data_IF_392853890048
#
_entry.id   IF_392853890048
#
_cell.length_a   1.000
_cell.length_b   1.000
_cell.length_c   1.000
_cell.angle_alpha   90.00
_cell.angle_beta   90.00
_cell.angle_gamma   90.00
#
_symmetry.space_group_name_H-M   'P 1'
#
loop_
_entity.id
_entity.type
_entity.pdbx_description
1 polymer ?
#
# COMPACT_ATOMS: atom_id res chain seq x y z
N UNK A 1 -3.96 -27.73 27.25
CA UNK A 1 -4.71 -26.64 26.88
C UNK A 1 -5.76 -26.41 25.49
N UNK A 2 -6.97 -26.30 26.21
CA UNK A 2 -7.74 -26.09 24.67
C UNK A 2 -8.09 -24.40 24.61
N UNK A 3 -7.42 -24.05 23.88
CA UNK A 3 -7.78 -22.24 23.26
C UNK A 3 -9.08 -22.17 23.51
N UNK A 4 -9.22 -20.77 24.05
CA UNK A 4 -10.45 -20.52 24.47
C UNK A 4 -11.08 -20.18 23.43
N UNK A 5 -12.27 -20.98 23.09
CA UNK A 5 -13.32 -21.36 21.96
C UNK A 5 -13.81 -19.93 21.58
N UNK A 6 -12.66 -19.41 20.28
CA UNK A 6 -13.75 -17.96 19.77
C UNK A 6 -14.91 -17.69 19.73
N UNK A 7 -15.79 -16.92 20.45
CA UNK A 7 -17.42 -16.68 20.01
C UNK A 7 -16.77 -16.23 18.48
N UNK A 8 -17.81 -17.51 18.01
CA UNK A 8 -17.66 -17.27 16.53
C UNK A 8 -18.51 -16.47 16.14
N UNK A 9 -17.88 -15.38 15.19
CA UNK A 9 -19.10 -13.98 14.52
C UNK A 9 -20.61 -14.54 14.45
N UNK A 10 -21.33 -14.13 14.76
CA UNK A 10 -22.41 -14.25 14.44
C UNK A 10 -23.09 -15.25 12.91
N UNK A 11 -23.95 -15.86 13.14
CA UNK A 11 -24.64 -16.39 11.95
C UNK A 11 -24.90 -15.24 10.69
N UNK A 12 -25.30 -13.63 10.91
CA UNK A 12 -25.47 -12.90 10.22
C UNK A 12 -24.68 -12.35 9.78
N UNK A 13 -23.43 -11.77 10.35
CA UNK A 13 -22.48 -11.53 9.88
C UNK A 13 -21.75 -11.69 8.77
N UNK A 14 -21.79 -13.40 9.43
CA UNK A 14 -21.28 -14.10 8.37
C UNK A 14 -22.31 -14.44 7.04
N UNK A 15 -23.27 -14.52 6.39
CA UNK A 15 -23.95 -13.81 5.76
C UNK A 15 -23.70 -12.90 5.08
N UNK A 16 -23.84 -11.73 6.02
CA UNK A 16 -23.86 -10.53 4.97
C UNK A 16 -22.24 -10.46 4.72
N UNK A 17 -21.10 -11.01 4.91
CA UNK A 17 -20.10 -10.97 4.32
C UNK A 17 -20.18 -12.12 2.86
N UNK A 18 -20.64 -13.60 3.01
CA UNK A 18 -21.32 -14.09 2.05
C UNK A 18 -21.54 -12.98 0.52
N UNK A 19 -22.43 -12.50 1.18
CA UNK A 19 -23.42 -11.49 -0.02
C UNK A 19 -22.57 -10.28 -0.61
N UNK A 20 -21.90 -10.03 0.65
CA UNK A 20 -20.80 -8.58 -0.53
C UNK A 20 -19.96 -9.74 -1.30
N UNK A 21 -19.67 -10.99 -0.81
CA UNK A 21 -18.86 -11.33 -1.97
C UNK A 21 -19.08 -11.88 -3.37
N UNK A 22 -20.85 -12.03 -2.82
CA UNK A 22 -21.17 -12.98 -4.14
C UNK A 22 -21.31 -11.59 -4.87
N UNK A 23 -21.70 -10.85 -4.57
CA UNK A 23 -22.34 -9.18 -5.22
C UNK A 23 -20.97 -9.02 -6.22
N UNK A 24 -19.73 -8.41 -5.33
CA UNK A 24 -18.03 -8.30 -5.59
C UNK A 24 -17.87 -9.28 -6.97
N UNK A 25 -18.49 -10.41 -7.07
CA UNK A 25 -17.75 -11.76 -7.81
C UNK A 25 -18.71 -11.65 -8.82
N UNK A 26 -20.10 -11.53 -9.16
CA UNK A 26 -20.83 -11.63 -10.08
C UNK A 26 -21.04 -10.81 -10.98
N UNK A 27 -20.31 -10.11 -10.85
CA UNK A 27 -19.64 -8.92 -12.02
C UNK A 27 -18.78 -8.84 -12.43
N UNK A 28 -17.82 -9.72 -11.96
CA UNK A 28 -16.57 -10.39 -12.60
C UNK A 28 -16.47 -11.20 -13.08
N UNK A 29 -17.56 -11.48 -13.61
CA UNK A 29 -17.81 -12.74 -14.47
C UNK A 29 -18.27 -12.83 -16.02
N UNK A 30 -19.00 -11.50 -16.07
CA UNK A 30 -19.24 -11.10 -17.76
C UNK A 30 -17.92 -9.99 -18.21
N UNK A 31 -17.14 -9.89 -16.94
CA UNK A 31 -15.98 -8.88 -17.04
C UNK A 31 -15.05 -10.19 -17.32
N UNK A 32 -14.67 -10.87 -17.23
CA UNK A 32 -13.87 -12.06 -17.77
C UNK A 32 -14.05 -12.64 -18.89
N UNK A 33 -15.17 -13.03 -18.96
CA UNK A 33 -15.78 -13.81 -20.42
C UNK A 33 -15.69 -12.59 -21.49
N UNK A 34 -15.69 -11.28 -21.56
CA UNK A 34 -15.61 -10.15 -21.94
C UNK A 34 -13.80 -9.85 -22.31
N UNK A 35 -12.88 -9.80 -21.30
CA UNK A 35 -11.77 -9.81 -21.61
C UNK A 35 -10.91 -11.11 -21.98
N UNK A 36 -11.23 -12.01 -21.71
CA UNK A 36 -10.93 -13.32 -22.94
C UNK A 36 -11.40 -13.02 -24.33
N UNK A 37 -12.50 -12.53 -25.25
CA UNK A 37 -12.98 -12.06 -25.98
C UNK A 37 -12.02 -11.23 -26.52
N UNK A 38 -11.92 -10.16 -25.87
CA UNK A 38 -11.08 -8.97 -26.26
C UNK A 38 -9.73 -9.10 -26.50
N UNK A 39 -9.21 -10.06 -25.74
CA UNK A 39 -7.70 -10.10 -25.51
C UNK A 39 -7.62 -10.76 -27.08
N UNK A 40 -8.04 -11.83 -27.10
CA UNK A 40 -7.94 -12.46 -28.59
C UNK A 40 -7.67 -11.54 -29.79
N UNK A 41 -8.64 -10.23 -29.68
CA UNK A 41 -8.97 -9.71 -30.61
C UNK A 41 -7.75 -8.35 -31.06
N UNK A 42 -6.93 -8.02 -29.49
CA UNK A 42 -6.62 -7.04 -29.19
C UNK A 42 -4.81 -7.69 -29.44
N UNK A 43 -4.94 -8.93 -28.82
CA UNK A 43 -3.20 -9.53 -29.55
C UNK A 43 -3.26 -9.58 -30.85
N UNK A 44 -4.07 -9.84 -31.71
CA UNK A 44 -4.07 -9.61 -32.84
C UNK A 44 -3.34 -8.46 -33.64
N UNK A 45 -4.42 -7.50 -32.98
CA UNK A 45 -4.27 -5.81 -34.07
C UNK A 45 -3.03 -5.26 -33.27
N UNK A 46 -2.35 -5.71 -32.51
CA UNK A 46 -0.70 -4.70 -31.67
C UNK A 46 -0.49 -4.53 -30.08
N UNK A 47 0.28 -3.89 -30.17
CA UNK A 47 1.02 -4.35 -28.62
C UNK A 47 0.59 -3.43 -27.66
N UNK A 48 0.55 -1.89 -27.36
CA UNK A 48 0.63 -0.86 -26.40
C UNK A 48 -0.73 -0.87 -25.95
N UNK A 49 -1.93 -0.47 -26.91
CA UNK A 49 -3.18 -0.20 -26.24
C UNK A 49 -3.63 -1.52 -25.81
N UNK A 50 -3.10 -2.98 -25.89
CA UNK A 50 -3.58 -4.52 -25.48
C UNK A 50 -3.30 -4.39 -24.30
N UNK A 51 -2.03 -3.70 -23.84
CA UNK A 51 -1.43 -3.53 -22.21
C UNK A 51 -2.41 -2.85 -21.33
N UNK A 52 -2.61 -1.61 -21.36
CA UNK A 52 -3.53 -1.06 -20.64
C UNK A 52 -4.92 -1.22 -20.98
N UNK A 53 -5.74 -1.88 -21.63
CA UNK A 53 -6.87 -2.47 -21.66
C UNK A 53 -6.71 -4.11 -21.08
N UNK A 54 -5.44 -4.68 -21.06
CA UNK A 54 -5.29 -5.82 -20.73
C UNK A 54 -5.23 -5.54 -19.11
N UNK A 55 -4.23 -4.30 -18.93
CA UNK A 55 -4.46 -4.35 -16.89
C UNK A 55 -5.03 -4.09 -16.35
N UNK A 56 -6.14 -3.25 -16.79
CA UNK A 56 -7.71 -2.51 -16.50
C UNK A 56 -8.66 -3.37 -16.33
N UNK A 57 -8.58 -4.45 -17.29
CA UNK A 57 -9.23 -5.75 -17.85
C UNK A 57 -9.38 -6.97 -16.41
N UNK A 58 -8.00 -6.96 -16.66
CA UNK A 58 -7.53 -8.29 -15.44
C UNK A 58 -7.15 -7.85 -14.21
N UNK A 59 -6.84 -6.40 -13.53
CA UNK A 59 -6.94 -6.22 -12.57
C UNK A 59 -8.88 -6.27 -12.02
N UNK A 60 -9.21 -5.52 -12.78
CA UNK A 60 -10.92 -5.81 -12.27
C UNK A 60 -11.43 -7.38 -11.53
N UNK A 61 -10.52 -8.30 -13.10
CA UNK A 61 -11.30 -9.55 -13.20
C UNK A 61 -10.52 -10.07 -11.83
N UNK A 62 -9.13 -9.59 -11.14
CA UNK A 62 -8.99 -10.06 -10.19
C UNK A 62 -9.45 -9.54 -8.96
N UNK A 63 -9.96 -8.45 -8.81
CA UNK A 63 -10.61 -7.80 -7.62
C UNK A 63 -12.00 -8.03 -7.54
N UNK A 64 -12.60 -8.38 -8.91
CA UNK A 64 -14.02 -9.17 -8.37
C UNK A 64 -14.20 -10.34 -8.52
N UNK A 65 -13.56 -11.61 -9.34
CA UNK A 65 -13.72 -12.93 -9.36
C UNK A 65 -12.86 -13.44 -8.14
N UNK A 66 -11.49 -12.70 -8.55
CA UNK A 66 -10.65 -13.20 -7.18
C UNK A 66 -10.88 -13.05 -5.77
N UNK A 67 -10.61 -11.75 -5.48
CA UNK A 67 -11.20 -11.03 -4.35
C UNK A 67 -12.82 -11.89 -3.98
N UNK A 68 -13.72 -11.05 -4.57
CA UNK A 68 -15.17 -12.01 -4.58
C UNK A 68 -15.28 -13.33 -4.52
N UNK A 69 -14.22 -13.76 -5.68
CA UNK A 69 -14.49 -15.67 -5.06
C UNK A 69 -13.83 -16.25 -3.98
N UNK A 70 -12.61 -15.60 -3.28
CA UNK A 70 -12.28 -16.02 -1.85
C UNK A 70 -13.31 -15.44 -0.91
N UNK A 71 -13.50 -14.02 -0.81
CA UNK A 71 -14.61 -13.30 0.27
C UNK A 71 -15.97 -14.58 0.41
N UNK A 72 -17.01 -15.11 -0.73
CA UNK A 72 -17.88 -16.00 -0.75
C UNK A 72 -17.28 -17.32 -0.61
N UNK A 73 -16.48 -17.63 -1.09
CA UNK A 73 -15.85 -19.26 -0.79
C UNK A 73 -15.26 -19.25 1.07
N UNK A 74 -14.86 -18.50 1.43
CA UNK A 74 -14.32 -18.23 2.70
C UNK A 74 -15.57 -18.30 3.91
N UNK A 75 -16.17 -17.24 3.59
CA UNK A 75 -17.43 -16.85 4.23
C UNK A 75 -18.93 -18.37 4.21
N UNK A 76 -18.81 -19.04 3.26
CA UNK A 76 -19.63 -20.15 2.88
C UNK A 76 -19.02 -21.60 3.59
N UNK A 77 -17.75 -21.44 3.67
CA UNK A 77 -16.99 -22.52 4.65
C UNK A 77 -17.08 -22.78 6.22
N UNK A 78 -17.34 -21.05 6.28
CA UNK A 78 -17.61 -20.83 7.89
C UNK A 78 -19.11 -20.75 8.43
N UNK A 79 -19.83 -20.81 7.46
CA UNK A 79 -21.32 -21.02 7.65
C UNK A 79 -21.68 -22.43 8.17
N UNK A 80 -21.11 -23.82 7.29
CA UNK A 80 -20.49 -24.57 7.35
C UNK A 80 -19.57 -25.15 8.64
N UNK A 81 -19.51 -24.41 9.32
CA UNK A 81 -18.77 -24.70 10.77
C UNK A 81 -17.30 -25.44 10.06
N UNK A 82 -16.64 -25.37 9.02
CA UNK A 82 -16.06 -25.64 8.50
C UNK A 82 -14.16 -24.67 9.39
N UNK A 83 -13.48 -25.52 9.68
CA UNK A 83 -11.57 -24.89 10.73
C UNK A 83 -11.21 -24.42 9.29
N UNK A 84 -10.61 -22.89 9.39
CA UNK A 84 -9.34 -22.67 8.70
C UNK A 84 -8.43 -23.04 8.69
N UNK A 85 -7.26 -23.66 7.91
CA UNK A 85 -5.91 -23.74 8.26
C UNK A 85 -5.19 -22.66 8.57
N UNK A 86 -3.94 -22.65 9.64
CA UNK A 86 -3.21 -21.93 9.67
C UNK A 86 -2.43 -21.28 7.79
N UNK A 87 -2.13 -19.72 8.47
CA UNK A 87 -1.56 -18.98 7.27
C UNK A 87 -0.40 -19.63 7.31
N UNK A 88 0.39 -20.40 6.24
CA UNK A 88 1.68 -20.38 6.43
C UNK A 88 2.19 -19.41 4.85
N UNK A 89 2.97 -18.45 4.38
CA UNK A 89 3.20 -18.51 4.06
C UNK A 89 4.68 -18.69 3.27
N UNK A 90 4.97 -18.56 1.96
CA UNK A 90 6.28 -18.86 1.23
C UNK A 90 7.11 -17.75 2.11
N UNK A 91 8.80 -18.79 2.29
CA UNK A 91 9.40 -18.01 3.00
C UNK A 91 10.25 -16.42 2.02
N UNK A 92 10.54 -15.30 2.68
CA UNK A 92 10.75 -14.22 2.01
C UNK A 92 11.69 -14.56 0.74
N UNK A 93 12.71 -14.98 1.18
CA UNK A 93 13.42 -15.15 -0.29
C UNK A 93 12.85 -15.91 -1.91
N UNK A 94 11.84 -16.86 -1.18
CA UNK A 94 10.96 -17.28 -2.62
C UNK A 94 10.44 -16.11 -3.16
N UNK A 95 9.51 -15.28 -2.34
CA UNK A 95 8.74 -14.28 -2.32
C UNK A 95 9.85 -13.05 -3.31
N UNK A 96 10.16 -12.81 -2.65
CA UNK A 96 11.84 -12.13 -3.25
C UNK A 96 12.42 -12.84 -4.86
N UNK A 97 12.38 -13.76 -5.04
CA UNK A 97 12.76 -14.91 -6.33
C UNK A 97 11.32 -14.28 -7.06
N UNK A 98 10.10 -14.57 -6.71
CA UNK A 98 9.31 -14.47 -7.26
C UNK A 98 8.82 -13.30 -7.78
N UNK A 99 9.34 -12.10 -7.02
CA UNK A 99 8.85 -10.55 -7.78
C UNK A 99 9.98 -9.93 -8.58
N UNK A 100 11.60 -11.12 -8.42
CA UNK A 100 12.41 -11.03 -8.98
C UNK A 100 11.96 -11.57 -10.55
N UNK A 101 11.55 -12.32 -10.65
CA UNK A 101 10.95 -13.40 -11.73
C UNK A 101 9.85 -12.27 -12.83
N UNK A 102 8.72 -12.25 -12.00
CA UNK A 102 7.67 -11.23 -12.31
C UNK A 102 8.30 -9.38 -13.60
N UNK A 103 9.39 -9.15 -12.45
CA UNK A 103 9.91 -8.05 -12.73
C UNK A 103 10.53 -8.53 -14.49
N UNK A 104 11.55 -9.62 -14.58
CA UNK A 104 12.13 -9.80 -15.79
C UNK A 104 11.25 -10.17 -16.55
N UNK A 105 9.98 -11.16 -16.22
CA UNK A 105 9.82 -11.57 -17.12
C UNK A 105 8.93 -10.14 -17.72
N UNK A 106 8.26 -9.69 -17.00
CA UNK A 106 7.19 -8.08 -17.24
C UNK A 106 7.99 -7.66 -18.42
N UNK A 107 9.63 -7.20 -18.37
CA UNK A 107 10.33 -6.61 -19.21
C UNK A 107 10.87 -7.75 -20.50
N UNK A 108 10.57 -8.65 -20.42
CA UNK A 108 11.00 -9.37 -21.43
C UNK A 108 9.88 -9.63 -22.43
N UNK A 109 8.62 -9.42 -21.67
CA UNK A 109 6.57 -9.42 -22.49
C UNK A 109 6.97 -8.04 -22.92
N UNK A 110 7.19 -7.35 -22.31
CA UNK A 110 6.71 -5.70 -22.60
C UNK A 110 7.94 -5.34 -24.01
N UNK A 111 8.86 -5.56 -23.73
CA UNK A 111 10.28 -4.99 -24.99
C UNK A 111 9.89 -6.23 -26.36
N UNK A 112 9.87 -7.36 -25.99
CA UNK A 112 9.86 -8.31 -27.31
C UNK A 112 8.50 -7.90 -27.81
N UNK A 113 7.40 -7.57 -27.18
CA UNK A 113 5.82 -7.21 -27.67
C UNK A 113 5.24 -8.24 -27.85
N UNK A 114 6.09 -9.71 -27.03
CA UNK A 114 5.22 -10.58 -27.10
C UNK A 114 3.89 -11.14 -26.38
N UNK A 115 2.58 -10.97 -26.92
CA UNK A 115 1.47 -11.25 -26.57
C UNK A 115 0.96 -10.28 -25.43
N UNK A 116 1.90 -9.10 -25.02
CA UNK A 116 1.69 -8.24 -24.02
C UNK A 116 0.87 -7.88 -23.33
N UNK A 117 -0.35 -7.78 -23.72
CA UNK A 117 -1.92 -7.15 -23.28
C UNK A 117 -2.34 -8.42 -23.22
N UNK A 118 -1.82 -9.75 -23.16
CA UNK A 118 -2.42 -11.07 -22.17
C UNK A 118 -1.23 -11.56 -21.12
N UNK A 119 -0.20 -11.49 -21.46
CA UNK A 119 0.95 -12.11 -20.31
C UNK A 119 1.79 -10.94 -19.45
N UNK A 120 1.52 -9.92 -19.97
CA UNK A 120 1.72 -8.85 -19.10
C UNK A 120 0.88 -8.23 -17.97
N UNK A 121 -0.49 -8.52 -17.67
CA UNK A 121 -1.34 -8.05 -16.60
C UNK A 121 -0.80 -9.38 -15.43
N UNK A 122 -1.40 -9.99 -15.64
CA UNK A 122 -0.63 -11.39 -14.23
C UNK A 122 0.46 -11.14 -13.87
N UNK A 123 1.45 -11.31 -14.59
CA UNK A 123 2.66 -10.65 -14.09
C UNK A 123 3.02 -9.37 -12.96
N UNK A 124 2.51 -8.43 -13.49
CA UNK A 124 2.60 -6.77 -12.72
C UNK A 124 1.54 -7.18 -11.98
N UNK A 125 0.49 -7.77 -11.46
CA UNK A 125 -0.57 -7.94 -10.62
C UNK A 125 -0.09 -8.69 -9.46
N UNK A 126 0.64 -10.20 -10.03
CA UNK A 126 1.69 -10.81 -8.94
C UNK A 126 3.18 -10.12 -8.41
N UNK A 127 3.66 -8.99 -9.05
CA UNK A 127 4.51 -8.57 -8.99
C UNK A 127 4.36 -7.19 -7.75
N UNK A 128 3.33 -6.71 -8.16
CA UNK A 128 2.91 -5.66 -7.51
C UNK A 128 2.26 -6.27 -5.76
N UNK A 129 2.06 -7.52 -6.10
CA UNK A 129 1.05 -8.03 -4.70
C UNK A 129 2.26 -8.77 -3.74
N UNK A 130 3.50 -9.20 -4.05
CA UNK A 130 4.49 -9.93 -3.85
C UNK A 130 5.16 -9.18 -2.78
N UNK A 131 5.80 -7.91 -2.74
CA UNK A 131 6.59 -6.90 -2.19
C UNK A 131 5.29 -6.85 -0.52
N UNK A 132 4.44 -6.66 -0.69
CA UNK A 132 3.95 -6.30 0.89
C UNK A 132 3.32 -7.99 1.42
N UNK A 133 2.74 -8.76 0.91
CA UNK A 133 3.21 -10.56 1.83
C UNK A 133 4.54 -10.36 1.94
N UNK A 134 5.22 -10.33 1.40
CA UNK A 134 7.09 -10.57 1.56
C UNK A 134 7.17 -9.77 3.07
N UNK A 135 6.35 -8.80 3.02
CA UNK A 135 6.49 -7.95 4.52
C UNK A 135 5.44 -8.74 5.55
N UNK A 136 4.29 -9.08 5.39
CA UNK A 136 3.55 -10.17 6.04
C UNK A 136 4.39 -11.13 6.58
N UNK A 137 5.29 -12.49 5.22
CA UNK A 137 6.09 -13.68 5.55
C UNK A 137 7.14 -13.20 7.04
N UNK A 138 7.68 -11.66 6.74
CA UNK A 138 9.00 -11.56 7.53
C UNK A 138 7.93 -11.27 9.09
N UNK A 139 6.92 -10.46 9.57
CA UNK A 139 6.32 -10.40 10.45
C UNK A 139 6.46 -11.75 11.43
N UNK A 140 5.75 -12.76 10.87
CA UNK A 140 5.04 -13.86 10.91
C UNK A 140 6.60 -14.82 11.13
N UNK A 141 8.03 -15.08 10.99
CA UNK A 141 8.79 -15.41 11.38
C UNK A 141 8.45 -17.01 11.40
N UNK A 142 7.56 -17.42 10.48
CA UNK A 142 7.30 -19.00 10.23
C UNK A 142 6.01 -19.15 11.39
N UNK A 143 5.77 -18.83 11.99
CA UNK A 143 4.81 -18.66 13.40
C UNK A 143 3.34 -17.98 13.17
N UNK A 144 2.65 -18.44 12.53
CA UNK A 144 1.70 -17.58 12.32
C UNK A 144 0.25 -18.31 12.75
N UNK A 145 0.32 -19.10 14.31
CA UNK A 145 -0.15 -19.57 15.17
C UNK A 145 -1.74 -18.35 15.74
N UNK A 146 -2.38 -18.71 15.12
CA UNK A 146 -3.94 -18.14 15.50
C UNK A 146 -4.13 -16.78 14.43
N UNK A 147 -3.43 -16.91 13.33
CA UNK A 147 -4.15 -15.73 11.69
C UNK A 147 -4.16 -17.46 11.03
N UNK A 148 -5.07 -17.40 10.22
CA UNK A 148 -5.96 -18.76 9.23
C UNK A 148 -5.73 -18.10 7.86
N UNK A 149 -5.81 -19.26 6.95
CA UNK A 149 -5.76 -18.29 5.55
C UNK A 149 -7.15 -18.00 5.34
N UNK A 150 -8.53 -18.22 6.10
CA UNK A 150 -9.66 -17.30 5.97
C UNK A 150 -9.83 -15.81 6.42
N UNK A 151 -8.72 -15.64 7.76
CA UNK A 151 -8.78 -14.92 8.01
C UNK A 151 -8.01 -13.52 7.00
N UNK A 152 -6.82 -13.94 6.61
CA UNK A 152 -5.73 -13.28 6.11
C UNK A 152 -6.45 -12.68 4.70
N UNK A 153 -6.59 -13.68 3.95
CA UNK A 153 -7.32 -13.90 2.46
C UNK A 153 -8.72 -12.63 2.50
N UNK A 154 -9.62 -12.73 3.44
CA UNK A 154 -10.72 -12.29 3.63
C UNK A 154 -10.34 -10.87 3.97
N UNK A 155 -9.23 -10.15 4.95
CA UNK A 155 -9.02 -9.16 5.26
C UNK A 155 -8.14 -8.69 3.93
N UNK A 156 -7.15 -9.24 3.27
CA UNK A 156 -6.64 -8.80 1.80
C UNK A 156 -7.68 -8.20 0.67
N UNK A 157 -8.66 -9.48 0.96
CA UNK A 157 -9.71 -9.04 0.07
C UNK A 157 -10.28 -7.82 0.30
N UNK A 158 -10.64 -7.37 1.48
CA UNK A 158 -11.53 -5.98 1.82
C UNK A 158 -10.19 -5.37 1.61
N UNK A 159 -9.58 -5.34 1.87
CA UNK A 159 -8.37 -3.92 1.85
C UNK A 159 -8.05 -3.49 0.50
N UNK A 160 -7.99 -4.46 -0.46
CA UNK A 160 -8.05 -4.33 -1.62
C UNK A 160 -9.34 -4.04 -2.48
N UNK A 161 -10.48 -4.04 -2.08
CA UNK A 161 -11.33 -3.56 -1.99
C UNK A 161 -11.98 -2.64 -1.53
N UNK A 162 -12.98 -2.89 -0.42
CA UNK A 162 -13.75 -1.46 0.07
C UNK A 162 -12.33 -0.20 0.85
N UNK A 163 -11.22 -1.04 1.19
CA UNK A 163 -10.10 -0.14 1.69
C UNK A 163 -9.77 0.79 0.42
N UNK A 164 -9.54 0.63 -0.52
CA UNK A 164 -9.29 1.31 -1.69
C UNK A 164 -10.53 2.31 -1.70
N UNK A 165 -11.50 0.81 -2.39
CA UNK A 165 -12.84 2.24 -2.27
C UNK A 165 -12.97 3.72 -1.65
N UNK A 166 -12.97 3.27 -0.20
CA UNK A 166 -12.95 4.02 0.92
C UNK A 166 -12.10 5.61 0.71
N UNK A 167 -10.81 5.14 0.40
CA UNK A 167 -9.58 5.63 0.17
C UNK A 167 -9.97 6.69 -1.23
N UNK A 168 -10.06 6.26 -2.08
CA UNK A 168 -10.36 6.58 -3.06
C UNK A 168 -11.60 8.27 -3.09
N UNK A 169 -12.86 7.89 -2.14
CA UNK A 169 -13.91 8.42 -1.75
C UNK A 169 -12.84 10.06 -1.46
N UNK A 170 -12.44 9.06 -0.30
CA UNK A 170 -12.21 10.02 1.21
C UNK A 170 -11.15 11.30 0.70
N UNK A 171 -9.74 10.67 -0.03
CA UNK A 171 -8.36 11.17 -0.94
C UNK A 171 -8.64 11.87 -2.10
N UNK A 172 -10.04 11.73 -2.93
CA UNK A 172 -9.81 12.23 -4.27
C UNK A 172 -11.18 12.91 -4.18
N UNK A 173 -11.98 11.87 -4.33
CA UNK A 173 -13.66 12.61 -4.69
C UNK A 173 -14.01 13.22 -3.41
N UNK A 174 -13.88 13.42 -1.84
CA UNK A 174 -14.10 14.62 -1.45
C UNK A 174 -13.58 15.70 -1.70
N UNK A 175 -12.13 15.91 -1.90
CA UNK A 175 -11.61 16.49 -2.16
C UNK A 175 -12.37 17.57 -3.67
N UNK A 176 -11.91 16.69 -4.41
CA UNK A 176 -12.66 17.35 -6.03
C UNK A 176 -13.59 18.03 -5.43
N UNK A 177 -14.60 17.33 -5.10
CA UNK A 177 -16.27 17.90 -4.87
C UNK A 177 -15.94 18.97 -4.10
N UNK A 178 -15.08 19.30 -2.75
CA UNK A 178 -15.15 20.82 -2.12
C UNK A 178 -14.67 21.90 -2.86
N UNK A 179 -13.60 21.04 -3.52
CA UNK A 179 -13.14 22.11 -4.68
C UNK A 179 -13.69 23.19 -5.53
N UNK A 180 -14.61 22.13 -6.08
CA UNK A 180 -15.23 22.98 -7.21
C UNK A 180 -16.79 23.28 -7.03
N UNK A 181 -17.53 22.38 -5.77
CA UNK A 181 -18.77 22.61 -5.63
C UNK A 181 -18.80 23.79 -4.60
N UNK A 182 -18.32 23.62 -3.41
CA UNK A 182 -18.21 24.77 -2.46
C UNK A 182 -17.40 26.21 -2.84
N UNK A 183 -15.77 26.04 -3.61
CA UNK A 183 -14.94 26.78 -3.79
C UNK A 183 -14.81 27.72 -4.86
N UNK A 184 -15.52 26.72 -5.47
CA UNK A 184 -15.51 27.42 -7.35
C UNK A 184 -13.73 27.45 -7.74
N UNK A 185 -12.68 26.34 -7.44
CA UNK A 185 -11.62 26.56 -7.24
C UNK A 185 -10.93 25.46 -8.33
N UNK A 186 -12.35 24.40 -9.16
CA UNK A 186 -11.99 23.33 -10.45
C UNK A 186 -11.03 23.71 -11.09
N UNK A 187 -10.82 25.04 -11.87
CA UNK A 187 -10.14 25.42 -13.05
C UNK A 187 -8.66 26.10 -12.52
N UNK A 188 -9.07 26.91 -11.49
CA UNK A 188 -7.64 27.23 -11.04
C UNK A 188 -6.96 26.18 -10.53
N UNK A 189 -6.96 24.96 -9.55
CA UNK A 189 -6.15 23.98 -9.84
C UNK A 189 -5.65 23.42 -10.67
N UNK A 190 -6.89 23.03 -11.65
CA UNK A 190 -6.36 22.15 -13.00
C UNK A 190 -5.58 23.28 -13.92
N UNK A 191 -5.61 24.42 -14.17
CA UNK A 191 -4.51 25.18 -14.09
C UNK A 191 -3.13 25.11 -13.95
N UNK A 192 -3.28 25.13 -12.40
CA UNK A 192 -1.72 24.52 -11.78
C UNK A 192 -0.87 23.63 -11.90
N UNK A 193 -2.26 22.45 -11.94
CA UNK A 193 -1.69 21.14 -12.52
C UNK A 193 -0.77 21.01 -13.69
N UNK A 194 -1.55 21.68 -14.70
CA UNK A 194 -1.14 21.65 -15.83
C UNK A 194 0.22 22.29 -16.29
N UNK A 195 0.46 23.77 -15.73
CA UNK A 195 1.06 24.60 -15.42
C UNK A 195 2.40 23.52 -14.81
N UNK A 196 2.60 22.76 -13.47
CA UNK A 196 3.56 21.42 -13.32
C UNK A 196 4.13 20.94 -14.28
N UNK A 197 2.52 20.09 -15.09
CA UNK A 197 3.39 19.34 -16.09
C UNK A 197 4.31 20.04 -16.71
N UNK A 198 3.79 21.58 -17.44
CA UNK A 198 4.83 21.46 -18.71
C UNK A 198 5.94 22.03 -17.50
N UNK A 199 6.23 22.60 -16.77
CA UNK A 199 7.57 22.53 -15.84
C UNK A 199 8.27 21.50 -16.13
N UNK A 200 7.88 20.45 -15.18
CA UNK A 200 8.39 18.74 -15.31
C UNK A 200 8.79 18.52 -16.62
N UNK A 201 8.13 18.91 -17.51
CA UNK A 201 8.55 18.39 -19.54
C UNK A 201 10.00 19.44 -19.73
N UNK A 202 9.57 20.52 -18.91
CA UNK A 202 10.73 21.58 -19.48
C UNK A 202 12.24 21.36 -18.79
N UNK A 203 12.22 20.35 -18.16
CA UNK A 203 13.46 19.91 -17.59
C UNK A 203 14.01 21.25 -16.39
N UNK A 204 13.35 21.93 -15.47
CA UNK A 204 13.28 23.36 -15.08
C UNK A 204 13.40 22.27 -13.85
N UNK A 205 14.01 21.63 -13.06
CA UNK A 205 13.31 21.07 -11.81
C UNK A 205 12.84 22.46 -10.66
N UNK A 206 13.62 23.71 -10.85
CA UNK A 206 13.62 24.30 -9.77
C UNK A 206 11.97 24.84 -10.22
N UNK A 207 11.93 25.33 -11.38
CA UNK A 207 10.43 25.45 -11.18
C UNK A 207 9.73 24.85 -11.06
N UNK A 208 10.03 23.52 -11.30
CA UNK A 208 8.61 22.78 -10.88
C UNK A 208 8.15 22.58 -9.47
N UNK A 209 9.23 22.84 -8.52
CA UNK A 209 9.20 22.48 -7.60
C UNK A 209 8.71 24.14 -6.59
N UNK A 210 8.96 25.03 -6.96
CA UNK A 210 8.75 26.05 -6.80
C UNK A 210 7.04 26.06 -7.46
N UNK A 211 6.48 25.75 -8.29
CA UNK A 211 4.62 25.74 -8.93
C UNK A 211 4.17 25.77 -7.38
N UNK A 212 2.82 26.19 -7.56
CA UNK A 212 1.55 25.85 -7.11
C UNK A 212 1.14 24.76 -6.90
N UNK A 213 1.49 23.88 -7.96
CA UNK A 213 0.84 22.59 -8.44
C UNK A 213 1.71 21.69 -7.59
N UNK A 214 2.79 22.12 -7.39
CA UNK A 214 4.07 21.00 -6.62
C UNK A 214 3.60 20.96 -5.41
N UNK A 215 3.41 21.71 -4.81
CA UNK A 215 2.73 22.54 -3.22
C UNK A 215 1.32 21.61 -3.32
N UNK A 216 0.66 21.39 -4.37
CA UNK A 216 -0.75 21.19 -4.01
C UNK A 216 -0.54 19.39 -4.19
N UNK A 217 0.17 18.97 -5.02
CA UNK A 217 0.70 17.54 -4.76
C UNK A 217 1.17 16.86 -4.02
N UNK A 218 2.29 17.95 -3.57
CA UNK A 218 3.28 17.34 -1.99
C UNK A 218 1.86 17.09 -0.90
N UNK A 219 0.83 18.33 -0.56
CA UNK A 219 -0.27 17.94 -0.03
C UNK A 219 -1.19 17.16 0.47
N UNK A 220 -1.30 16.94 -1.04
CA UNK A 220 -2.34 15.84 -1.29
C UNK A 220 -1.92 14.35 -1.43
N UNK A 221 -0.51 14.14 -1.94
CA UNK A 221 0.36 12.59 -1.68
C UNK A 221 0.66 12.49 -0.28
N UNK A 222 1.24 13.65 0.48
CA UNK A 222 2.01 13.39 1.91
C UNK A 222 1.85 13.85 3.12
N UNK A 223 -0.05 13.85 3.03
CA UNK A 223 -0.91 14.47 3.81
C UNK A 223 -2.11 13.81 3.55
N UNK A 224 -2.81 14.17 2.57
CA UNK A 224 -4.40 14.02 2.57
C UNK A 224 -4.36 12.29 2.35
N UNK A 225 -3.88 11.80 1.02
CA UNK A 225 -4.05 10.27 1.10
C UNK A 225 -2.95 9.73 1.97
N UNK A 226 -2.63 9.81 2.97
CA UNK A 226 -1.74 8.55 4.05
C UNK A 226 -3.12 8.83 5.31
N UNK A 227 -3.54 10.00 5.32
CA UNK A 227 -4.57 10.26 6.56
C UNK A 227 -5.84 9.27 6.01
N UNK A 228 -6.49 9.39 5.01
CA UNK A 228 -7.63 9.08 4.63
C UNK A 228 -7.50 7.23 4.42
N UNK A 229 -6.17 6.77 3.62
CA UNK A 229 -5.73 5.73 3.52
C UNK A 229 -5.60 4.61 4.87
N UNK A 230 -4.91 5.62 6.06
CA UNK A 230 -4.47 4.60 6.72
C UNK A 230 -6.09 4.57 7.80
N UNK A 231 -6.76 5.74 7.75
CA UNK A 231 -8.50 5.53 8.18
C UNK A 231 -9.19 4.06 7.40
N UNK A 232 -8.73 4.18 5.82
CA UNK A 232 -9.82 3.17 4.85
C UNK A 232 -9.70 1.75 5.78
N UNK A 233 -8.17 1.19 5.61
CA UNK A 233 -7.51 0.33 5.27
C UNK A 233 -8.24 -0.92 6.49
N UNK A 234 -8.15 -0.10 7.87
CA UNK A 234 -8.81 -0.94 8.89
C UNK A 234 -10.10 -1.32 9.21
N UNK A 235 -11.03 -0.10 8.07
CA UNK A 235 -12.24 -0.73 8.31
C UNK A 235 -12.73 -1.74 8.15
N UNK A 236 -12.17 -2.78 7.39
CA UNK A 236 -12.84 -4.41 6.86
C UNK A 236 -12.53 -5.23 7.69
N UNK A 237 -11.57 -4.92 8.83
CA UNK A 237 -11.18 -6.07 9.60
C UNK A 237 -12.28 -5.71 11.19
N UNK A 238 -12.31 -4.51 11.47
CA UNK A 238 -13.17 -4.21 12.89
C UNK A 238 -13.99 -5.05 13.11
N UNK A 239 -15.32 -5.67 12.55
CA UNK A 239 -15.64 -6.82 12.61
C UNK A 239 -15.06 -7.71 13.80
N UNK A 240 -13.67 -8.11 13.27
CA UNK A 240 -13.00 -9.08 13.49
C UNK A 240 -12.35 -9.01 14.91
N UNK A 241 -11.22 -7.72 14.76
CA UNK A 241 -10.29 -7.37 15.85
C UNK A 241 -10.57 -7.27 16.67
N UNK A 242 -11.69 -6.63 17.61
CA UNK A 242 -12.29 -6.92 18.89
C UNK A 242 -11.64 -8.55 19.63
N UNK A 243 -11.98 -9.65 19.27
CA UNK A 243 -12.24 -10.77 19.22
C UNK A 243 -10.96 -11.26 19.32
N UNK A 244 -9.98 -10.61 18.25
CA UNK A 244 -8.50 -11.14 18.46
C UNK A 244 -7.51 -11.35 19.57
N UNK A 245 -6.40 -12.00 19.49
CA UNK A 245 -5.18 -11.77 20.37
C UNK A 245 -4.61 -10.38 19.78
N UNK A 246 -3.67 -9.86 20.62
CA UNK A 246 -3.04 -8.36 20.26
C UNK A 246 -2.32 -8.97 18.74
N UNK A 247 -1.46 -9.87 18.39
CA UNK A 247 -0.76 -10.14 17.40
C UNK A 247 -2.11 -10.84 16.05
N UNK A 248 -2.77 -11.13 16.36
CA UNK A 248 -3.50 -11.63 15.45
C UNK A 248 -4.37 -10.48 14.78
N UNK A 249 -4.79 -9.23 15.67
CA UNK A 249 -5.65 -8.58 15.00
C UNK A 249 -4.29 -7.65 14.45
N UNK A 250 -3.33 -7.51 15.07
CA UNK A 250 -1.88 -6.88 14.31
C UNK A 250 -1.68 -7.42 12.79
N UNK A 251 -1.68 -8.97 12.73
CA UNK A 251 -1.21 -9.67 11.48
C UNK A 251 -2.49 -9.45 10.62
N UNK A 252 -3.99 -9.59 10.98
CA UNK A 252 -5.09 -9.76 10.34
C UNK A 252 -5.47 -7.87 9.19
N UNK A 253 -4.62 -7.05 10.44
CA UNK A 253 -4.53 -5.77 9.80
C UNK A 253 -3.83 -5.47 8.52
N UNK A 254 -1.99 -5.95 9.00
CA UNK A 254 -1.67 -5.95 7.63
C UNK A 254 -1.94 -6.58 6.85
N UNK A 255 -2.29 -7.98 6.62
CA UNK A 255 -3.50 -9.00 5.37
C UNK A 255 -3.87 -7.45 4.75
N UNK A 256 -4.70 -6.78 5.52
CA UNK A 256 -5.51 -5.68 5.04
C UNK A 256 -5.05 -5.13 4.34
N UNK A 257 -3.72 -4.46 4.54
CA UNK A 257 -2.73 -3.40 4.64
C UNK A 257 -2.04 -4.06 3.21
N UNK A 258 -1.84 -5.41 3.15
CA UNK A 258 -1.43 -5.78 1.89
C UNK A 258 -2.18 -5.97 0.77
N UNK A 259 -3.25 -6.29 0.92
CA UNK A 259 -4.65 -5.63 -0.57
C UNK A 259 -4.51 -4.42 -0.85
N UNK A 260 -5.13 -3.46 0.12
CA UNK A 260 -4.51 -2.07 -0.21
C UNK A 260 -3.42 -1.95 -1.36
N UNK A 261 -2.12 -2.19 -0.58
CA UNK A 261 -1.03 -2.02 -1.32
C UNK A 261 -0.74 -2.78 -2.76
N UNK A 262 -1.37 -3.80 -2.84
CA UNK A 262 -1.37 -4.33 -4.10
C UNK A 262 -2.09 -3.74 -5.41
N UNK A 263 -2.87 -3.34 -5.02
CA UNK A 263 -4.17 -2.61 -5.93
C UNK A 263 -3.32 -0.95 -6.11
N UNK A 264 -2.76 -0.66 -4.93
CA UNK A 264 -2.19 1.08 -5.43
C UNK A 264 -0.93 0.76 -6.03
N UNK A 265 -0.09 -0.23 -6.19
CA UNK A 265 0.91 -0.66 -6.83
C UNK A 265 0.73 -0.80 -7.94
N UNK A 266 -0.01 -1.55 -8.66
CA UNK A 266 -0.99 -1.56 -9.68
C UNK A 266 -1.36 -0.72 -10.93
N UNK A 267 -2.14 0.59 -9.70
CA UNK A 267 -2.56 1.93 -10.20
C UNK A 267 -1.45 2.64 -10.72
N UNK A 268 -0.20 2.80 -10.06
CA UNK A 268 1.13 3.28 -9.84
C UNK A 268 2.14 2.97 -11.26
N UNK A 269 2.35 1.90 -11.27
CA UNK A 269 2.77 0.88 -12.40
C UNK A 269 2.29 0.92 -13.53
N UNK A 270 0.55 1.11 -13.96
CA UNK A 270 -0.17 1.59 -14.53
C UNK A 270 -0.67 2.75 -15.55
N UNK A 271 -0.35 3.75 -14.55
CA UNK A 271 -0.39 5.19 -15.02
C UNK A 271 1.10 5.56 -15.30
N UNK A 272 1.75 4.84 -14.95
CA UNK A 272 3.66 5.13 -14.63
C UNK A 272 4.29 3.73 -15.92
N UNK A 273 3.40 3.44 -16.90
CA UNK A 273 3.60 2.20 -17.34
C UNK A 273 5.21 2.46 -18.24
N UNK A 274 5.12 3.51 -18.85
CA UNK A 274 6.49 3.56 -19.36
C UNK A 274 8.25 3.40 -18.45
N UNK A 275 7.92 3.52 -16.79
CA UNK A 275 8.84 3.05 -16.37
C UNK A 275 8.26 1.99 -15.28
N UNK A 276 6.98 0.96 -15.65
CA UNK A 276 6.62 0.45 -14.59
C UNK A 276 7.36 -0.27 -13.17
N UNK A 277 8.37 -0.92 -14.31
CA UNK A 277 9.62 -1.96 -13.54
C UNK A 277 10.67 -0.85 -12.34
N UNK A 278 10.68 -0.01 -12.82
CA UNK A 278 11.45 1.35 -11.69
C UNK A 278 10.47 1.73 -10.46
N UNK A 279 9.17 1.82 -11.15
CA UNK A 279 8.25 2.25 -9.78
C UNK A 279 7.65 0.66 -9.13
N UNK A 280 7.51 -0.24 -9.84
CA UNK A 280 7.60 -1.66 -8.71
C UNK A 280 8.60 -1.98 -7.73
N UNK A 281 9.91 -1.51 -8.81
CA UNK A 281 10.94 -1.78 -7.34
C UNK A 281 11.07 -0.63 -6.25
N UNK A 282 10.86 0.54 -6.51
CA UNK A 282 10.82 1.63 -5.57
C UNK A 282 9.82 1.15 -4.57
N UNK A 283 8.58 0.98 -5.57
CA UNK A 283 7.69 0.35 -4.63
C UNK A 283 7.61 -0.93 -3.35
N UNK A 284 8.45 -1.89 -3.84
CA UNK A 284 9.00 -3.29 -3.21
C UNK A 284 9.61 -2.56 -1.93
N UNK A 285 11.05 -1.75 -1.93
CA UNK A 285 11.50 -0.82 -1.27
C UNK A 285 10.79 -0.77 0.20
N UNK A 286 9.49 0.26 -0.22
CA UNK A 286 8.47 0.02 0.78
C UNK A 286 7.35 -0.74 1.03
N UNK A 287 7.36 -1.63 0.51
CA UNK A 287 6.20 -3.03 0.72
C UNK A 287 5.66 -2.65 1.94
N UNK A 288 6.61 -2.93 3.03
CA UNK A 288 6.36 -3.32 4.62
C UNK A 288 5.46 -1.95 5.59
N UNK A 289 5.04 -0.56 4.47
CA UNK A 289 4.68 0.50 4.99
C UNK A 289 3.27 0.05 5.42
N UNK A 290 2.71 -0.37 4.29
CA UNK A 290 1.09 -0.31 4.37
C UNK A 290 0.70 -1.61 4.98
N UNK A 291 1.84 -3.06 5.23
CA UNK A 291 1.05 -3.69 5.78
C UNK A 291 1.43 -3.69 7.42
N UNK A 292 2.40 -2.77 7.75
CA UNK A 292 3.22 -1.87 9.28
C UNK A 292 1.77 -1.00 9.57
N UNK A 293 1.31 -0.27 8.71
CA UNK A 293 0.64 1.03 9.00
C UNK A 293 -1.01 0.16 9.31
N UNK A 294 -1.13 -0.15 8.56
CA UNK A 294 -2.76 -0.84 8.56
C UNK A 294 -2.73 -2.08 10.09
N UNK A 295 -1.27 -2.91 10.23
CA UNK A 295 -1.65 -3.38 10.96
C UNK A 295 -1.44 -2.92 12.97
N UNK A 296 -0.90 -1.90 12.76
CA UNK A 296 -0.61 -0.72 13.86
C UNK A 296 -2.08 -0.09 14.70
N UNK A 297 -2.98 0.25 13.08
CA UNK A 297 -3.94 0.94 13.51
C UNK A 297 -5.15 -0.37 13.72
N UNK A 298 -5.57 -1.44 12.97
CA UNK A 298 -6.15 -2.45 13.88
C UNK A 298 -6.03 -3.03 14.82
N UNK A 299 -4.55 -2.80 15.70
CA UNK A 299 -3.86 -3.31 16.93
C UNK A 299 -4.59 -2.48 17.51
N UNK A 300 -4.51 -0.68 17.29
CA UNK A 300 -5.15 0.16 18.19
C UNK A 300 -6.81 -0.20 18.38
N UNK A 301 -7.61 -0.41 17.32
CA UNK A 301 -8.89 -0.70 17.49
C UNK A 301 -9.47 -1.67 18.18
N UNK A 302 -8.35 -2.56 18.13
CA UNK A 302 -8.28 -3.97 18.95
C UNK A 302 -8.87 -3.19 20.24
N UNK A 303 -8.24 -2.27 21.02
CA UNK A 303 -8.01 -1.73 22.11
C UNK A 303 -9.08 -1.62 22.36
N UNK A 304 -9.49 -0.32 21.73
CA UNK A 304 -10.68 0.56 21.69
C UNK A 304 -11.92 -0.36 21.70
N UNK A 305 -12.12 -0.99 20.93
CA UNK A 305 -13.24 -2.00 20.85
C UNK A 305 -13.58 -3.13 22.22
N UNK A 306 -12.15 -3.42 22.93
CA UNK A 306 -12.31 -4.32 23.87
C UNK A 306 -12.12 -3.23 25.33
N UNK A 307 -12.51 -2.09 25.34
CA UNK A 307 -12.32 -0.90 26.34
C UNK A 307 -10.93 -0.92 27.01
N UNK A 308 -9.88 -1.56 26.68
CA UNK A 308 -8.84 -1.00 27.43
C UNK A 308 -8.31 0.24 27.85
N UNK A 309 -7.44 0.25 29.00
CA UNK A 309 -7.32 1.36 29.27
C UNK A 309 -5.94 2.26 28.77
N UNK A 310 -6.37 3.39 28.44
CA UNK A 310 -6.00 4.31 27.13
C UNK A 310 -6.27 4.05 25.85
N UNK A 311 -6.80 3.35 25.67
CA UNK A 311 -6.89 2.67 24.32
C UNK A 311 -7.03 3.89 23.11
N UNK A 312 -7.70 5.11 23.19
CA UNK A 312 -8.17 5.76 22.40
C UNK A 312 -6.55 6.79 22.38
N UNK A 313 -5.95 7.26 23.02
CA UNK A 313 -4.05 7.61 23.68
C UNK A 313 -3.65 6.76 22.18
N UNK A 314 -3.38 5.54 22.79
CA UNK A 314 -2.48 4.29 21.93
C UNK A 314 -3.14 4.17 20.63
N UNK A 315 -4.69 3.99 20.27
CA UNK A 315 -5.19 4.44 19.02
C UNK A 315 -4.78 5.34 18.15
N UNK A 316 -4.73 6.61 18.52
CA UNK A 316 -4.28 7.82 18.25
C UNK A 316 -2.57 7.64 17.76
N UNK A 317 -1.74 7.37 18.64
CA UNK A 317 -0.47 7.43 18.31
C UNK A 317 0.10 5.98 17.79
N UNK A 318 -0.96 4.88 17.80
CA UNK A 318 -0.34 4.17 16.24
C UNK A 318 -1.16 4.79 15.06
N UNK A 319 -2.39 5.42 15.30
CA UNK A 319 -2.62 6.16 13.63
C UNK A 319 -1.48 6.88 13.21
N UNK A 320 -1.27 7.95 13.96
CA UNK A 320 0.21 9.10 13.86
C UNK A 320 1.36 8.16 13.40
N UNK A 321 1.67 7.35 14.02
CA UNK A 321 2.55 6.49 13.40
C UNK A 321 2.64 6.16 12.13
N UNK A 322 1.40 5.11 11.73
CA UNK A 322 0.80 4.77 10.37
C UNK A 322 0.96 6.00 9.42
N UNK A 323 0.28 7.07 9.61
CA UNK A 323 0.29 8.48 8.73
C UNK A 323 1.53 8.66 8.75
N UNK A 324 1.75 9.17 10.16
CA UNK A 324 3.58 9.84 9.54
C UNK A 324 4.63 8.91 8.91
N UNK A 325 4.76 7.59 9.28
CA UNK A 325 5.33 6.75 8.07
C UNK A 325 4.99 6.44 6.79
N UNK A 326 3.85 6.72 6.49
CA UNK A 326 2.93 6.60 5.26
C UNK A 326 3.40 8.14 4.21
N UNK A 327 2.76 9.35 5.30
CA UNK A 327 3.28 10.55 4.51
C UNK A 327 5.08 10.65 4.55
N UNK A 328 6.09 10.36 4.61
CA UNK A 328 7.05 10.36 4.77
C UNK A 328 7.86 9.72 3.20
N UNK A 329 6.79 8.05 2.83
CA UNK A 329 7.15 7.58 2.33
C UNK A 329 6.94 8.13 1.04
N UNK A 330 5.39 8.59 0.59
CA UNK A 330 4.58 8.94 -0.27
C UNK A 330 4.99 10.51 -0.55
N UNK A 331 5.83 11.26 0.44
CA UNK A 331 6.11 13.25 -0.18
C UNK A 331 8.18 12.98 -0.64
N UNK A 332 8.17 12.02 0.25
CA UNK A 332 9.77 11.29 -0.56
C UNK A 332 9.84 11.01 -1.38
N UNK A 333 8.78 9.84 -2.05
CA UNK A 333 9.19 9.12 -3.38
C UNK A 333 8.66 10.51 -4.35
N UNK A 334 7.61 11.22 -4.01
CA UNK A 334 7.75 12.34 -4.88
C UNK A 334 8.41 13.46 -5.06
N UNK A 335 9.34 14.00 -4.24
CA UNK A 335 10.31 14.40 -3.97
C UNK A 335 11.63 13.92 -5.00
N UNK A 336 11.85 12.28 -4.98
CA UNK A 336 13.10 11.64 -5.88
C UNK A 336 12.25 12.05 -6.88
N UNK A 337 11.34 11.64 -7.31
CA UNK A 337 10.56 11.33 -8.97
C UNK A 337 11.01 12.66 -9.49
N UNK A 338 10.54 14.27 -8.89
CA UNK A 338 10.47 15.62 -9.33
C UNK A 338 12.27 15.59 -8.99
N UNK A 339 12.96 15.34 -7.85
CA UNK A 339 14.52 15.63 -7.75
C UNK A 339 15.46 15.16 -9.00
N UNK A 340 14.90 13.39 -9.25
CA UNK A 340 15.33 12.83 -10.45
C UNK A 340 15.05 12.85 -12.03
N UNK A 341 13.98 14.74 -11.71
CA UNK A 341 13.07 15.09 -13.55
C UNK A 341 14.51 15.16 -13.93
N UNK A 342 13.56 15.16 -15.15
CA UNK A 342 14.29 14.70 -17.11
C UNK A 342 14.80 13.40 -17.29
N UNK A 343 15.44 12.68 -16.36
CA UNK A 343 16.34 11.62 -16.34
C UNK A 343 15.36 10.66 -16.52
N UNK A 344 14.13 10.64 -15.71
CA UNK A 344 13.21 9.58 -16.28
C UNK A 344 12.36 10.02 -16.82
N UNK A 345 11.98 10.74 -17.64
CA UNK A 345 11.14 11.20 -18.93
C UNK A 345 11.40 11.54 -20.17
N UNK A 346 12.64 11.75 -19.94
CA UNK A 346 13.30 12.49 -21.16
C UNK A 346 14.77 11.78 -21.79
N UNK A 347 14.82 11.96 -23.02
CA UNK A 347 16.58 11.66 -23.66
C UNK A 347 17.65 12.14 -22.57
N UNK A 348 18.56 11.56 -21.98
CA UNK A 348 19.55 12.33 -21.40
C UNK A 348 20.37 13.52 -21.95
N UNK A 349 19.94 14.63 -21.59
CA UNK A 349 21.50 15.53 -21.86
C UNK A 349 22.51 14.82 -21.61
N UNK A 350 23.71 15.03 -21.89
CA UNK A 350 25.27 14.80 -22.03
C UNK A 350 25.82 15.30 -20.90
N UNK A 351 24.66 16.76 -20.22
CA UNK A 351 25.58 17.17 -18.83
C UNK A 351 25.27 16.00 -17.70
N UNK A 352 26.01 15.11 -16.86
CA UNK A 352 25.92 14.45 -15.33
C UNK A 352 25.82 15.84 -14.52
N UNK A 353 24.42 16.05 -14.07
CA UNK A 353 23.64 16.55 -12.43
C UNK A 353 24.28 15.92 -11.82
N UNK A 354 25.67 16.45 -10.86
CA UNK A 354 26.04 15.80 -9.59
C UNK A 354 25.42 16.05 -8.68
N UNK A 355 24.47 17.03 -8.63
CA UNK A 355 23.39 17.79 -7.66
C UNK A 355 22.47 16.82 -7.66
N UNK A 356 21.35 16.44 -8.61
CA UNK A 356 20.33 15.85 -8.91
C UNK A 356 21.02 14.47 -8.29
N UNK A 357 21.51 14.09 -9.00
CA UNK A 357 22.11 12.71 -8.81
C UNK A 357 22.52 12.40 -7.06
N UNK A 358 22.97 12.96 -6.33
CA UNK A 358 23.35 13.51 -5.03
C UNK A 358 21.98 13.43 -3.98
N UNK A 359 21.05 13.78 -4.67
CA UNK A 359 19.65 14.31 -4.17
C UNK A 359 18.32 12.78 -4.18
N UNK A 360 18.37 12.50 -5.60
CA UNK A 360 18.23 11.43 -5.87
C UNK A 360 18.62 10.07 -4.67
N UNK A 361 19.60 10.06 -4.95
CA UNK A 361 20.59 9.19 -4.15
C UNK A 361 20.22 8.73 -2.53
N UNK A 362 20.58 10.19 -2.29
CA UNK A 362 20.14 10.21 -0.29
C UNK A 362 18.90 9.93 0.11
N UNK A 363 17.76 10.55 -1.13
CA UNK A 363 16.09 10.07 -1.19
C UNK A 363 16.13 8.58 -1.25
N UNK A 364 16.64 7.58 -2.02
CA UNK A 364 16.30 6.62 -2.35
C UNK A 364 17.24 5.43 -1.05
N UNK A 365 18.34 6.17 -0.81
CA UNK A 365 18.94 5.52 0.60
C UNK A 365 17.85 6.51 1.69
N UNK A 366 16.99 6.76 1.95
CA UNK A 366 16.06 7.34 2.74
C UNK A 366 14.80 6.33 3.17
N UNK A 367 14.45 5.96 1.62
CA UNK A 367 13.37 5.45 0.97
C UNK A 367 13.94 3.74 1.32
N UNK A 368 15.08 3.87 1.43
CA UNK A 368 15.68 2.26 1.92
C UNK A 368 15.45 2.05 3.57
N UNK A 369 15.79 3.17 3.89
CA UNK A 369 16.11 2.67 5.54
C UNK A 369 14.78 2.60 6.01
N UNK A 370 13.51 3.65 5.39
CA UNK A 370 12.39 3.74 5.89
C UNK A 370 12.04 2.60 5.94
N UNK A 371 12.04 1.52 4.54
CA UNK A 371 11.41 0.53 4.55
C UNK A 371 11.81 -0.87 4.96
N UNK A 372 13.22 -0.36 5.38
CA UNK A 372 14.35 -1.29 6.49
C UNK A 372 13.21 -1.36 7.98
N UNK A 373 13.50 0.18 7.99
CA UNK A 373 12.54 -0.01 9.65
C UNK A 373 10.85 -0.34 9.62
N UNK A 374 10.26 -0.35 8.80
CA UNK A 374 9.03 -0.85 8.68
C UNK A 374 9.18 -2.31 9.01
N UNK A 375 10.21 -3.15 8.12
CA UNK A 375 10.40 -4.12 8.38
C UNK A 375 10.41 -5.19 9.76
N UNK A 376 11.47 -3.97 10.14
CA UNK A 376 12.19 -4.23 11.78
C UNK A 376 10.68 -3.93 12.45
N UNK A 377 10.07 -3.18 12.45
CA UNK A 377 9.12 -3.07 13.19
C UNK A 377 8.20 -3.83 13.13
N UNK A 378 7.30 -4.43 12.32
CA UNK A 378 6.18 -5.27 12.37
C UNK A 378 6.92 -6.49 13.16
N UNK A 379 8.23 -7.11 12.65
CA UNK A 379 8.70 -8.00 13.39
C UNK A 379 9.04 -7.71 14.62
N UNK A 380 9.23 -6.88 14.88
CA UNK A 380 9.30 -6.38 16.54
C UNK A 380 8.30 -6.59 17.81
N UNK A 381 6.95 -5.77 16.72
CA UNK A 381 5.80 -5.86 17.35
C UNK A 381 5.16 -7.33 17.26
N UNK A 382 5.41 -8.46 16.14
CA UNK A 382 4.78 -9.15 16.59
C UNK A 382 5.18 -10.17 16.98
N UNK A 383 6.84 -10.23 17.91
CA UNK A 383 7.55 -11.00 18.95
C UNK A 383 7.10 -10.34 20.07
N UNK A 384 7.08 -9.04 20.62
CA UNK A 384 7.07 -8.51 21.58
C UNK A 384 5.38 -8.63 22.00
N UNK A 385 4.71 -8.54 20.87
CA UNK A 385 3.07 -9.37 21.51
C UNK A 385 3.00 -10.90 21.95
N UNK A 386 4.06 -11.44 21.54
CA UNK A 386 4.03 -12.91 21.65
C UNK A 386 4.41 -13.32 23.07
N UNK A 387 5.68 -12.45 23.55
CA UNK A 387 5.83 -12.62 24.81
C UNK A 387 4.87 -12.15 25.65
N UNK A 388 4.35 -10.86 25.79
CA UNK A 388 3.36 -10.65 26.41
C UNK A 388 1.79 -11.77 26.93
N UNK A 389 1.58 -12.44 25.17
CA UNK A 389 0.95 -13.38 25.34
C UNK A 389 1.41 -14.37 26.66
N UNK A 390 2.03 -15.09 27.00
CA UNK A 390 2.79 -16.02 27.45
C UNK A 390 2.89 -15.91 28.69
N UNK A 391 3.57 -14.81 29.18
CA UNK A 391 4.08 -14.31 30.52
C UNK A 391 2.45 -13.92 31.54
N UNK A 392 1.43 -14.27 31.09
CA UNK A 392 0.32 -14.05 32.17
C UNK A 392 0.35 -13.46 33.55
N UNK A 393 1.46 -12.72 33.41
CA UNK A 393 1.65 -11.72 34.76
C UNK A 393 1.42 -10.78 34.66
N UNK A 394 1.08 -9.66 35.41
CA UNK A 394 0.76 -8.88 35.32
C UNK A 394 0.75 -7.69 34.30
N UNK A 395 -0.12 -7.21 34.20
CA UNK A 395 0.05 -6.27 32.51
C UNK A 395 1.50 -5.07 32.98
N UNK A 396 2.26 -5.87 31.96
CA UNK A 396 3.45 -5.18 31.54
C UNK A 396 3.06 -3.83 31.20
N UNK A 397 3.33 -3.01 31.87
CA UNK A 397 2.95 -1.44 31.43
C UNK A 397 4.35 -1.27 30.12
N UNK A 398 2.98 -1.69 29.02
CA UNK A 398 3.85 -1.75 27.26
C UNK A 398 4.39 -0.24 27.32
N UNK A 399 5.44 0.49 28.05
CA UNK A 399 6.25 1.78 28.02
C UNK A 399 6.77 1.65 26.74
N UNK A 400 6.15 1.38 25.37
CA UNK A 400 6.89 1.80 24.24
C UNK A 400 7.52 3.29 25.06
N UNK A 401 8.48 3.77 24.90
CA UNK A 401 9.13 4.92 25.57
C UNK A 401 10.02 4.77 24.31
N UNK A 402 10.00 5.24 23.10
CA UNK A 402 10.80 5.91 21.93
C UNK A 402 11.95 6.38 22.81
N UNK A 403 13.23 5.63 23.38
CA UNK A 403 13.82 6.28 24.22
C UNK A 403 14.10 7.54 23.30
N UNK A 404 14.36 8.75 24.31
CA UNK A 404 14.83 9.96 23.62
C UNK A 404 16.44 9.76 22.45
N UNK A 405 17.11 9.05 22.81
CA UNK A 405 18.43 8.41 21.56
C UNK A 405 17.36 8.50 20.54
N UNK A 406 16.58 7.21 20.94
CA UNK A 406 15.95 6.89 19.59
C UNK A 406 15.18 8.26 18.41
N UNK A 407 14.25 8.95 19.56
CA UNK A 407 13.73 10.17 18.75
C UNK A 407 14.93 11.22 18.11
N UNK A 408 15.52 11.24 18.88
CA UNK A 408 17.05 12.30 18.57
C UNK A 408 17.63 11.76 17.48
N UNK A 409 18.08 10.46 17.01
CA UNK A 409 18.57 9.90 15.97
C UNK A 409 17.67 10.23 14.81
N UNK A 410 16.06 9.69 14.65
CA UNK A 410 14.77 9.61 14.24
C UNK A 410 14.67 11.23 13.55
N UNK A 411 14.90 12.46 15.15
CA UNK A 411 14.69 13.76 14.25
C UNK A 411 16.05 14.33 13.69
N UNK A 412 17.02 13.79 13.76
CA UNK A 412 18.74 14.27 13.34
C UNK A 412 18.83 13.54 11.84
N UNK A 413 17.83 12.23 11.46
CA UNK A 413 17.97 11.54 10.07
C UNK A 413 17.02 12.26 9.47
N UNK A 414 15.50 12.77 10.11
CA UNK A 414 14.93 13.29 9.01
C UNK A 414 15.50 15.25 9.24
N UNK A 415 16.16 15.57 10.34
CA UNK A 415 17.21 17.01 10.31
C UNK A 415 18.18 16.61 8.44
N UNK A 416 19.14 15.35 8.80
CA UNK A 416 20.00 15.14 7.54
C UNK A 416 19.14 15.16 6.49
N UNK A 417 18.25 14.66 5.85
CA UNK A 417 17.18 14.72 4.70
C UNK A 417 16.48 16.02 4.52
N UNK A 418 15.92 16.42 5.14
CA UNK A 418 14.93 17.39 4.87
C UNK A 418 15.78 19.25 5.20
N UNK A 419 16.88 19.27 5.81
CA UNK A 419 17.45 20.40 5.82
C UNK A 419 18.52 20.83 4.80
N UNK A 420 19.52 19.95 4.07
CA UNK A 420 19.67 19.91 2.79
C UNK A 420 19.27 20.69 1.64
N UNK A 421 17.51 19.85 1.93
CA UNK A 421 16.75 19.98 1.02
C UNK A 421 16.30 21.51 0.85
N UNK A 422 15.58 21.74 1.98
CA UNK A 422 15.29 23.37 2.61
C UNK A 422 16.60 24.06 2.19
N UNK A 423 17.83 23.86 2.68
CA UNK A 423 18.96 25.01 2.24
C UNK A 423 18.66 25.49 0.46
N UNK A 424 19.38 23.94 -0.23
CA UNK A 424 19.14 23.59 -1.62
C UNK A 424 17.86 24.57 -2.00
N UNK A 425 16.30 24.75 -1.85
CA UNK A 425 15.46 24.88 -1.90
C UNK A 425 15.54 26.85 -1.44
N UNK A 426 16.29 27.14 -0.42
CA UNK A 426 16.45 28.31 -0.16
C UNK A 426 17.44 29.14 -1.13
N UNK A 427 18.34 28.72 -1.53
CA UNK A 427 18.96 28.84 -1.96
C UNK A 427 19.13 28.94 -3.76
N UNK A 428 18.43 28.34 -4.02
CA UNK A 428 17.58 28.48 -5.82
C UNK A 428 16.53 29.96 -5.03
N UNK A 429 15.80 29.97 -4.44
CA UNK A 429 14.80 31.08 -4.49
C UNK A 429 15.60 32.37 -4.39
N UNK A 430 16.81 32.69 -3.76
CA UNK A 430 17.88 33.46 -3.55
C UNK A 430 18.51 34.12 -4.26
N UNK A 431 18.86 33.33 -5.81
CA UNK A 431 19.26 33.52 -7.23
C UNK A 431 17.87 33.89 -8.13
#
# INVERSE_FOLDING_TARGET
MQSPIEEPLSKQIKRAIAAAGLLLFLPGLPLALGFFCMILIVVAEGATEGVRVGLGGFTLIAITVGAGGIVLWHSLQSLQGKTSRPLNLPPVWAMAGLFGVCVVLGLFVTESNFAAGLLFPPLLVVGAAVPPLLAVSWFTHQNAAGLTWRRGLVALAGGATIGVLVALILEIILPLMVLALVLNLAEIVTAQIEDLVIALAGENIAAAVTEPGFIFLLVQLAIIAPLAEELAKPLVTLPLVGHLSRRDAFLVGAMAGVGFAAVENVLYAGFGFYFWAGILVIRALGGAIHPLGSGLVALGWRGVLRNEPGAWRNWLVRFGLAVGLHALWNGGSLLVITLAGAKFFGPLPPEIDILGLSMAGTTLALLIILGLAALWAGRSITQNVELDNLSHREPAKSDFILSDRSVAIWAMLCLIAIVPMGITGLQLLLR
#
